data_IF_238394586214
#
_entry.id   IF_238394586214
#
_cell.length_a   1.000
_cell.length_b   1.000
_cell.length_c   1.000
_cell.angle_alpha   90.00
_cell.angle_beta   90.00
_cell.angle_gamma   90.00
#
_symmetry.space_group_name_H-M   'P 1'
#
loop_
_entity.id
_entity.type
_entity.pdbx_description
1 polymer ?
#
# COMPACT_ATOMS: atom_id res chain seq x y z
N UNK A 1 38.98 -18.15 -2.97
CA UNK A 1 39.33 -16.38 -2.98
C UNK A 1 38.91 -16.14 -4.47
N UNK A 2 38.10 -15.47 -5.10
CA UNK A 2 38.00 -15.01 -6.02
C UNK A 2 36.37 -14.02 -5.67
N UNK A 3 36.69 -12.57 -5.33
CA UNK A 3 35.81 -11.44 -4.39
C UNK A 3 34.89 -10.90 -5.92
N UNK A 4 33.56 -11.18 -5.85
CA UNK A 4 33.08 -10.43 -6.96
C UNK A 4 33.60 -9.14 -6.83
N UNK A 5 34.05 -8.76 -7.10
CA UNK A 5 34.22 -7.02 -7.30
C UNK A 5 33.31 -6.55 -8.38
N UNK A 6 31.76 -5.81 -7.81
CA UNK A 6 31.20 -4.55 -8.73
C UNK A 6 32.30 -3.42 -8.62
N UNK A 7 32.35 -2.34 -9.34
CA UNK A 7 32.60 -0.83 -9.08
C UNK A 7 31.85 -0.98 -8.74
N UNK A 8 31.92 0.39 -7.51
CA UNK A 8 31.09 0.86 -6.06
C UNK A 8 29.60 1.59 -6.86
N UNK A 9 29.53 2.08 -8.03
CA UNK A 9 28.57 2.90 -9.19
C UNK A 9 27.76 1.18 -9.43
N UNK A 10 27.58 0.30 -9.58
CA UNK A 10 26.83 -0.52 -9.91
C UNK A 10 25.65 -0.66 -8.41
N UNK A 11 26.45 -1.51 -7.33
CA UNK A 11 25.75 -1.54 -5.99
C UNK A 11 24.37 -0.27 -5.82
N UNK A 12 24.72 0.84 -6.01
CA UNK A 12 24.26 2.10 -5.68
C UNK A 12 23.04 2.36 -6.61
N UNK A 13 23.23 2.13 -7.80
CA UNK A 13 21.74 1.68 -9.14
C UNK A 13 20.92 1.11 -8.09
N UNK A 14 20.69 -0.49 -7.61
CA UNK A 14 20.31 -1.35 -7.69
C UNK A 14 19.55 -1.12 -6.04
N UNK A 15 20.22 -0.30 -5.10
CA UNK A 15 19.87 -0.33 -4.15
C UNK A 15 18.83 1.16 -3.84
N UNK A 16 19.31 2.43 -4.96
CA UNK A 16 17.84 3.13 -5.33
C UNK A 16 17.22 3.14 -6.31
N UNK A 17 17.07 2.04 -6.91
CA UNK A 17 15.94 1.38 -7.64
C UNK A 17 14.58 0.96 -6.41
N UNK A 18 15.27 0.24 -5.67
CA UNK A 18 14.80 -0.67 -4.35
C UNK A 18 14.20 0.37 -3.47
N UNK A 19 15.09 0.90 -3.53
CA UNK A 19 14.51 2.74 -2.26
C UNK A 19 13.82 3.34 -2.90
N UNK A 20 13.37 3.32 -4.10
CA UNK A 20 12.51 4.18 -5.12
C UNK A 20 11.10 3.17 -4.96
N UNK A 21 11.33 1.97 -5.18
CA UNK A 21 9.60 1.07 -5.19
C UNK A 21 9.11 1.18 -3.15
N UNK A 22 10.38 0.89 -2.35
CA UNK A 22 9.69 1.63 -0.64
C UNK A 22 9.11 2.54 -0.81
N UNK A 23 9.53 3.74 -1.71
CA UNK A 23 8.94 5.44 -0.74
C UNK A 23 7.29 5.47 -1.95
N UNK A 24 7.23 4.57 -2.96
CA UNK A 24 6.59 5.25 -4.27
C UNK A 24 5.09 4.55 -3.24
N UNK A 25 5.56 3.27 -2.89
CA UNK A 25 3.84 2.47 -2.40
C UNK A 25 3.95 3.52 -1.02
N UNK A 26 4.55 3.56 -0.32
CA UNK A 26 4.31 4.29 1.08
C UNK A 26 3.43 5.82 1.04
N UNK A 27 1.98 5.86 2.23
CA UNK A 27 1.40 6.84 1.41
C UNK A 27 1.08 7.57 3.42
N UNK A 28 1.00 8.87 3.33
CA UNK A 28 0.81 9.60 3.94
C UNK A 28 -1.04 9.74 4.81
N UNK A 29 -1.05 9.23 5.75
CA UNK A 29 -2.86 8.87 6.41
C UNK A 29 -3.00 9.83 7.83
N UNK A 30 -4.09 10.89 7.29
CA UNK A 30 -4.56 11.88 7.93
C UNK A 30 -6.35 12.12 8.17
N UNK A 31 -6.43 12.20 9.50
CA UNK A 31 -7.88 12.66 9.39
C UNK A 31 -7.72 14.00 10.63
N UNK A 32 -8.70 14.40 10.34
CA UNK A 32 -8.88 15.47 11.06
C UNK A 32 -10.21 15.89 12.10
N UNK A 33 -9.96 15.46 13.51
CA UNK A 33 -10.65 15.41 14.84
C UNK A 33 -11.12 16.57 15.24
N UNK A 34 -12.32 16.63 15.77
CA UNK A 34 -12.71 17.70 16.35
C UNK A 34 -12.57 17.59 17.73
N UNK A 35 -11.79 18.35 18.83
CA UNK A 35 -11.39 17.95 20.00
C UNK A 35 -12.63 17.75 21.24
N UNK A 36 -12.58 17.05 21.50
CA UNK A 36 -13.57 16.41 22.74
C UNK A 36 -12.91 16.42 23.90
N UNK A 37 -13.77 16.80 25.08
CA UNK A 37 -13.74 17.02 26.59
C UNK A 37 -14.78 16.60 27.24
N UNK A 38 -14.90 15.47 28.00
CA UNK A 38 -15.76 14.95 29.38
C UNK A 38 -15.77 15.55 30.01
N UNK A 39 -17.32 16.03 30.73
CA UNK A 39 -17.81 16.98 32.06
C UNK A 39 -19.08 15.96 31.94
N UNK A 40 -18.90 15.91 33.67
CA UNK A 40 -20.44 15.32 34.08
C UNK A 40 -20.95 13.93 32.97
N UNK A 41 -19.80 13.19 32.86
CA UNK A 41 -20.44 11.83 32.32
C UNK A 41 -20.66 12.09 30.76
N UNK A 42 -20.53 13.34 30.47
CA UNK A 42 -21.22 14.04 28.91
C UNK A 42 -19.54 13.71 27.84
N UNK A 43 -19.64 13.60 26.94
CA UNK A 43 -18.67 14.55 26.35
C UNK A 43 -18.84 15.41 25.58
N UNK A 44 -18.31 16.10 25.26
CA UNK A 44 -18.75 17.67 24.21
C UNK A 44 -17.63 18.05 23.47
N UNK A 45 -18.48 18.07 22.36
CA UNK A 45 -17.53 19.31 20.93
C UNK A 45 -16.82 20.21 21.77
N UNK A 46 -15.45 20.84 21.51
CA UNK A 46 -14.79 22.15 21.60
C UNK A 46 -14.65 22.91 20.74
N UNK A 47 -15.86 23.90 20.80
CA UNK A 47 -16.08 24.81 19.63
C UNK A 47 -15.63 26.59 20.35
N UNK A 48 -15.16 26.73 19.46
CA UNK A 48 -14.41 28.45 19.77
C UNK A 48 -15.43 29.53 19.24
N UNK A 49 -15.80 30.44 19.60
CA UNK A 49 -16.69 31.18 19.58
C UNK A 49 -15.94 32.77 19.26
N UNK A 50 -16.04 33.20 17.89
CA UNK A 50 -15.17 34.19 17.63
C UNK A 50 -15.95 35.64 18.07
N UNK A 51 -15.00 35.97 19.23
CA UNK A 51 -15.73 37.67 19.89
C UNK A 51 -16.22 39.13 19.56
N UNK A 52 -16.02 38.86 17.83
CA UNK A 52 -16.09 39.88 16.90
C UNK A 52 -17.18 40.03 16.36
N UNK A 53 -17.50 38.94 15.67
CA UNK A 53 -19.03 37.83 14.83
C UNK A 53 -19.58 37.37 14.94
N UNK A 54 -19.68 36.64 16.54
CA UNK A 54 -20.25 35.51 17.22
C UNK A 54 -20.29 34.24 16.14
N UNK A 55 -19.42 34.07 15.30
CA UNK A 55 -18.96 32.94 14.10
C UNK A 55 -18.61 31.76 15.49
N UNK A 56 -18.69 30.37 15.10
CA UNK A 56 -18.45 29.36 15.83
C UNK A 56 -17.56 28.30 15.14
N UNK A 57 -16.37 27.99 15.53
CA UNK A 57 -15.41 27.32 14.43
C UNK A 57 -15.04 26.02 15.36
N UNK A 58 -14.80 24.83 15.27
CA UNK A 58 -14.85 23.49 15.87
C UNK A 58 -12.95 23.52 16.18
N UNK A 59 -12.55 23.25 17.71
CA UNK A 59 -11.43 23.42 17.14
C UNK A 59 -10.51 22.15 17.35
N UNK A 60 -9.93 21.86 16.04
CA UNK A 60 -9.44 20.43 15.83
C UNK A 60 -8.23 20.21 15.83
N UNK A 61 -8.10 18.46 16.07
CA UNK A 61 -6.64 18.47 15.52
C UNK A 61 -6.42 17.41 15.07
N UNK A 62 -5.53 17.25 13.49
CA UNK A 62 -4.80 16.27 12.92
C UNK A 62 -4.44 14.60 13.83
N UNK A 63 -4.91 13.48 13.50
CA UNK A 63 -4.69 12.09 13.60
C UNK A 63 -3.92 11.93 12.39
N UNK A 64 -3.14 11.13 13.01
CA UNK A 64 -1.78 11.02 11.49
C UNK A 64 -1.18 9.79 10.89
N UNK A 65 -0.93 8.79 10.34
CA UNK A 65 -0.40 7.84 10.47
C UNK A 65 0.27 7.24 9.26
N UNK A 66 1.02 6.40 8.68
CA UNK A 66 1.92 5.79 7.32
C UNK A 66 0.70 4.88 7.08
N UNK A 67 0.55 4.50 6.02
CA UNK A 67 0.05 3.27 5.42
C UNK A 67 0.80 2.79 4.20
N UNK A 68 0.95 1.76 3.33
CA UNK A 68 1.13 1.33 2.45
C UNK A 68 0.14 0.54 1.41
N UNK A 69 0.73 1.10 -0.01
CA UNK A 69 -0.27 -0.25 -1.26
C UNK A 69 0.48 -1.47 -1.02
N UNK A 70 -0.22 -2.39 -1.54
CA UNK A 70 -0.05 -3.93 -1.69
C UNK A 70 -1.23 -4.63 -2.52
N UNK A 71 -0.57 -5.41 -3.47
CA UNK A 71 -1.27 -6.05 -3.84
C UNK A 71 -1.69 -7.33 -4.24
N UNK A 72 -2.84 -8.37 -4.49
CA UNK A 72 -2.96 -9.95 -4.40
C UNK A 72 -2.37 -10.19 -5.90
N UNK A 73 -1.84 -11.60 -6.24
CA UNK A 73 -1.61 -12.18 -7.25
C UNK A 73 -3.17 -12.24 -8.59
N UNK A 74 -4.57 -11.66 -7.81
CA UNK A 74 -5.41 -11.89 -8.10
C UNK A 74 -5.66 -10.36 -8.96
N UNK A 75 -4.44 -8.81 -8.75
CA UNK A 75 -5.12 -7.94 -9.39
C UNK A 75 -5.41 -7.04 -8.60
N UNK A 76 -5.93 -7.46 -7.24
CA UNK A 76 -6.36 -6.51 -6.69
C UNK A 76 -5.48 -5.83 -5.97
N UNK A 77 -6.05 -4.38 -5.36
CA UNK A 77 -5.25 -3.09 -5.12
C UNK A 77 -5.94 -2.88 -3.58
N UNK A 78 -4.76 -3.19 -2.68
CA UNK A 78 -5.01 -3.00 -1.16
C UNK A 78 -4.15 -1.51 -0.66
N UNK A 79 -4.78 -1.00 0.07
CA UNK A 79 -4.18 -0.02 1.48
C UNK A 79 -4.23 -0.67 2.46
N UNK A 80 -2.89 -0.81 2.96
CA UNK A 80 -2.62 -1.64 4.72
C UNK A 80 -2.00 -0.59 5.40
N UNK A 81 -2.28 -0.32 6.55
CA UNK A 81 -1.86 0.40 7.79
C UNK A 81 -2.36 -0.20 9.13
N UNK A 82 -1.74 0.07 10.18
CA UNK A 82 -1.73 -0.84 11.95
C UNK A 82 -3.48 -0.46 11.91
N UNK A 83 -3.45 -1.97 12.42
CA UNK A 83 -5.70 -1.73 12.74
C UNK A 83 -5.55 -0.19 13.49
N UNK A 84 -4.82 0.12 14.59
CA UNK A 84 -5.37 1.18 15.61
C UNK A 84 -5.65 2.31 14.87
N UNK A 85 -4.11 2.63 13.85
CA UNK A 85 -4.44 3.55 13.02
C UNK A 85 -5.95 3.66 11.87
N UNK A 86 -6.39 2.48 10.99
CA UNK A 86 -7.41 2.59 10.39
C UNK A 86 -8.48 2.51 11.87
N UNK A 87 -8.84 2.68 12.39
CA UNK A 87 -9.82 2.90 12.98
C UNK A 87 -9.98 4.19 13.68
N UNK A 88 -9.10 4.95 13.63
CA UNK A 88 -9.17 6.58 13.99
C UNK A 88 -9.51 7.23 12.21
N UNK A 89 -9.94 6.51 11.64
CA UNK A 89 -9.75 7.09 10.04
C UNK A 89 -11.42 6.93 9.59
N UNK A 90 -11.84 7.72 8.97
CA UNK A 90 -13.28 8.16 8.89
C UNK A 90 -13.23 7.80 6.89
N UNK A 91 -14.90 8.21 6.42
CA UNK A 91 -14.86 8.12 4.95
C UNK A 91 -14.00 10.08 4.81
N UNK A 92 -13.78 10.71 5.64
CA UNK A 92 -13.71 11.87 5.23
C UNK A 92 -11.85 12.04 5.35
N UNK A 93 -11.18 10.97 5.92
CA UNK A 93 -9.86 11.04 5.53
C UNK A 93 -9.13 10.93 4.53
N UNK A 94 -7.97 11.49 4.63
CA UNK A 94 -7.34 11.69 3.57
C UNK A 94 -6.18 10.82 3.19
N UNK A 95 -5.47 10.16 1.66
CA UNK A 95 -4.76 9.46 1.86
C UNK A 95 -3.57 10.59 0.92
N UNK A 96 -2.81 10.60 1.28
CA UNK A 96 -1.27 11.32 0.35
C UNK A 96 -0.29 11.07 -0.14
N UNK A 97 0.05 11.21 -1.53
CA UNK A 97 0.95 10.22 -2.16
C UNK A 97 1.76 10.89 -2.93
N UNK A 98 2.87 10.51 -3.52
CA UNK A 98 4.15 10.56 -4.19
C UNK A 98 3.80 11.15 -5.76
N UNK A 99 3.36 12.28 -6.31
CA UNK A 99 3.51 12.33 -8.36
C UNK A 99 4.40 12.57 -8.27
N UNK A 100 4.41 13.45 -9.51
CA UNK A 100 5.91 13.64 -10.62
C UNK A 100 6.65 14.95 -9.47
N UNK A 101 7.96 14.54 -9.91
CA UNK A 101 8.91 15.79 -9.33
C UNK A 101 8.43 15.88 -8.06
N UNK A 102 8.34 14.66 -7.02
CA UNK A 102 7.99 14.40 -5.57
C UNK A 102 6.97 15.35 -4.90
N UNK A 103 5.86 15.94 -5.95
CA UNK A 103 4.95 16.66 -5.26
C UNK A 103 3.98 15.79 -4.52
N UNK A 104 3.32 15.93 -3.55
CA UNK A 104 2.45 15.64 -2.61
C UNK A 104 0.69 15.62 -3.79
N UNK A 105 0.17 14.97 -3.69
CA UNK A 105 -1.16 14.82 -4.16
C UNK A 105 -2.15 13.88 -2.76
N UNK A 106 -3.04 14.77 -2.69
CA UNK A 106 -4.04 13.76 -1.27
C UNK A 106 -5.53 13.84 -2.07
N UNK A 107 -6.03 12.62 -2.09
CA UNK A 107 -7.44 12.14 -2.00
C UNK A 107 -7.86 11.92 -0.95
N UNK A 108 -9.47 11.70 -1.18
CA UNK A 108 -10.01 12.14 0.00
C UNK A 108 -10.36 10.08 0.33
N UNK A 109 -10.31 9.49 1.34
CA UNK A 109 -10.40 8.16 0.93
C UNK A 109 -11.80 7.21 -0.02
N UNK A 110 -12.50 8.65 0.59
CA UNK A 110 -13.27 8.31 -0.34
C UNK A 110 -13.30 7.92 -2.24
N UNK A 111 -12.74 9.25 -2.38
CA UNK A 111 -12.35 8.46 -3.70
C UNK A 111 -11.40 7.59 -3.96
N UNK A 112 -11.15 6.56 -2.74
CA UNK A 112 -10.04 5.58 -3.05
C UNK A 112 -10.93 4.20 -3.40
N UNK A 113 -11.93 4.08 -2.74
CA UNK A 113 -12.91 3.01 -1.94
C UNK A 113 -14.14 3.20 -2.92
N UNK A 114 -14.53 4.49 -3.92
CA UNK A 114 -15.78 4.78 -4.78
C UNK A 114 -16.82 4.69 -3.77
N UNK A 115 -17.85 4.51 -4.04
CA UNK A 115 -19.65 4.76 -3.75
C UNK A 115 -19.81 4.06 -2.91
N UNK A 116 -19.42 4.43 -1.13
CA UNK A 116 -19.68 3.84 -0.04
C UNK A 116 -19.81 4.70 1.40
N UNK A 117 -20.71 4.58 1.84
CA UNK A 117 -20.99 5.30 3.30
C UNK A 117 -19.96 4.96 4.18
N UNK A 118 -19.30 3.94 4.41
CA UNK A 118 -18.21 3.72 4.91
C UNK A 118 -16.87 2.66 4.65
N UNK A 119 -15.69 3.23 5.27
CA UNK A 119 -14.93 2.05 5.38
C UNK A 119 -14.77 0.67 5.96
N UNK A 120 -14.81 0.16 4.44
CA UNK A 120 -14.69 -2.14 5.03
C UNK A 120 -13.29 -2.38 5.33
N UNK A 121 -12.79 -1.47 6.12
CA UNK A 121 -11.28 -2.62 6.88
C UNK A 121 -11.61 -4.09 6.82
N UNK A 122 -10.27 -4.54 6.36
CA UNK A 122 -10.15 -6.10 6.63
C UNK A 122 -8.95 -6.15 7.92
N UNK A 123 -9.25 -6.86 9.20
CA UNK A 123 -9.05 -6.71 10.19
C UNK A 123 -8.14 -8.24 10.46
N UNK A 124 -6.83 -8.29 11.11
CA UNK A 124 -6.48 -9.49 11.08
C UNK A 124 -7.14 -10.14 12.00
N UNK A 125 -7.50 -9.93 13.09
CA UNK A 125 -8.44 -10.18 14.12
C UNK A 125 -7.30 -9.98 15.52
N UNK A 126 -6.27 -10.80 15.46
CA UNK A 126 -5.16 -10.87 17.03
C UNK A 126 -4.17 -9.90 16.05
N UNK A 127 -3.67 -9.57 15.38
CA UNK A 127 -2.68 -8.56 15.04
C UNK A 127 -3.04 -7.16 14.65
N UNK A 128 -2.47 -6.58 15.14
CA UNK A 128 -2.54 -4.46 14.67
C UNK A 128 -2.61 -4.63 13.39
N UNK A 129 -3.17 -4.91 12.38
CA UNK A 129 -2.71 -5.10 10.80
C UNK A 129 -4.25 -4.82 10.81
N UNK A 130 -4.50 -3.84 9.70
CA UNK A 130 -5.65 -3.16 8.66
C UNK A 130 -5.80 -3.37 7.04
N UNK A 131 -6.07 -3.36 6.34
CA UNK A 131 -6.29 -3.57 4.96
C UNK A 131 -7.75 -2.76 4.02
N UNK A 132 -7.78 -2.35 3.45
CA UNK A 132 -8.89 -1.32 2.83
C UNK A 132 -8.36 -2.05 1.31
N UNK A 133 -9.82 -2.91 0.71
CA UNK A 133 -9.62 -3.00 -1.05
C UNK A 133 -9.85 -1.17 -1.72
N UNK A 134 -9.13 -1.01 -2.87
CA UNK A 134 -9.07 0.25 -3.30
C UNK A 134 -10.36 -0.44 -4.44
N UNK A 135 -10.74 0.36 -5.24
CA UNK A 135 -11.76 0.18 -6.48
C UNK A 135 -10.69 0.98 -7.52
N UNK A 136 -10.20 -0.04 -8.00
CA UNK A 136 -9.73 0.15 -9.83
C UNK A 136 -10.26 1.20 -10.40
N UNK A 137 -11.57 1.57 -10.64
CA UNK A 137 -11.76 3.18 -11.14
C UNK A 137 -11.43 3.97 -10.77
N UNK A 138 -10.69 4.15 -9.54
CA UNK A 138 -10.28 5.38 -8.63
C UNK A 138 -9.35 5.98 -9.47
N UNK A 139 -9.42 7.64 -9.59
CA UNK A 139 -8.32 7.99 -9.96
C UNK A 139 -6.93 8.17 -9.08
N UNK A 140 -6.62 7.87 -8.18
CA UNK A 140 -5.29 7.73 -7.97
C UNK A 140 -4.53 6.42 -9.08
N UNK A 141 -5.22 5.77 -9.64
CA UNK A 141 -4.13 4.89 -10.82
C UNK A 141 -3.87 5.59 -11.87
N UNK A 142 -4.63 7.06 -12.36
CA UNK A 142 -3.67 7.74 -13.48
C UNK A 142 -2.67 8.52 -12.62
N UNK A 143 -1.66 8.01 -11.72
CA UNK A 143 -0.76 8.68 -11.31
C UNK A 143 0.09 7.34 -11.84
N UNK A 144 1.33 8.14 -12.58
CA UNK A 144 2.17 7.03 -13.27
C UNK A 144 2.84 6.49 -12.34
N UNK A 145 3.34 6.91 -11.12
CA UNK A 145 4.12 6.23 -10.74
C UNK A 145 3.78 5.29 -9.14
N UNK A 146 2.87 4.84 -9.28
CA UNK A 146 1.41 4.48 -8.38
C UNK A 146 2.01 3.51 -8.17
N UNK A 147 2.65 2.61 -7.07
CA UNK A 147 3.68 1.35 -6.65
C UNK A 147 2.68 0.96 -5.48
N UNK A 148 2.47 -0.55 -5.85
CA UNK A 148 2.14 -1.17 -4.59
C UNK A 148 3.65 -2.56 -4.36
N UNK A 149 3.36 -3.16 -3.03
CA UNK A 149 4.09 -4.06 -2.65
C UNK A 149 3.69 -5.59 -3.05
N UNK A 150 4.10 -6.14 -3.89
CA UNK A 150 3.55 -7.29 -4.71
C UNK A 150 3.73 -8.63 -3.37
N UNK A 151 2.69 -9.33 -3.88
CA UNK A 151 2.95 -10.52 -2.54
C UNK A 151 3.93 -11.22 -2.32
N UNK A 152 5.33 -11.18 -3.71
CA UNK A 152 6.25 -12.02 -3.56
C UNK A 152 7.08 -11.50 -2.32
N UNK A 153 6.92 -9.70 -2.34
CA UNK A 153 7.66 -9.26 -1.28
C UNK A 153 7.36 -9.00 0.00
N UNK A 154 6.25 -9.38 0.31
CA UNK A 154 5.46 -9.74 1.41
C UNK A 154 6.08 -11.07 2.16
N UNK A 155 7.29 -11.25 3.28
CA UNK A 155 7.59 -12.53 3.54
C UNK A 155 6.38 -13.33 4.48
N UNK A 156 6.00 -14.06 3.90
CA UNK A 156 4.97 -15.00 4.37
C UNK A 156 5.30 -16.44 5.49
N UNK A 157 6.62 -15.73 5.93
CA UNK A 157 7.33 -16.51 7.00
C UNK A 157 6.72 -15.97 8.32
N UNK A 158 6.25 -16.66 9.63
CA UNK A 158 6.46 -15.91 11.11
C UNK A 158 7.52 -16.57 11.66
N UNK A 159 8.74 -15.40 11.14
CA UNK A 159 10.04 -15.56 11.57
C UNK A 159 10.51 -14.21 11.74
N UNK A 160 11.30 -13.65 12.95
CA UNK A 160 12.14 -12.67 13.23
C UNK A 160 12.75 -12.56 11.95
N UNK A 161 13.89 -11.84 11.71
CA UNK A 161 14.80 -11.25 11.12
C UNK A 161 15.68 -11.20 11.86
N UNK A 162 17.16 -12.19 11.40
CA UNK A 162 18.23 -12.28 11.85
C UNK A 162 18.58 -10.92 13.07
N UNK A 163 19.29 -11.13 14.02
CA UNK A 163 19.81 -10.02 14.97
C UNK A 163 21.03 -9.25 14.06
N UNK A 164 21.97 -9.77 13.19
CA UNK A 164 22.86 -8.90 12.28
C UNK A 164 22.58 -8.25 10.82
N UNK A 165 21.08 -8.22 10.96
CA UNK A 165 20.25 -7.72 9.73
C UNK A 165 20.24 -6.27 10.07
N UNK A 166 20.49 -5.21 9.39
CA UNK A 166 20.00 -3.74 8.92
C UNK A 166 19.11 -4.01 8.63
N UNK A 167 17.36 -3.17 8.76
CA UNK A 167 16.20 -2.85 8.88
C UNK A 167 15.76 -1.68 8.25
N UNK A 168 15.08 -1.53 7.16
CA UNK A 168 14.92 -0.01 7.33
C UNK A 168 13.14 0.34 7.35
N UNK A 169 12.56 1.07 8.19
CA UNK A 169 11.68 1.78 8.43
C UNK A 169 11.66 2.85 7.70
N UNK A 170 10.34 3.22 6.77
CA UNK A 170 9.98 3.89 6.11
C UNK A 170 8.37 4.60 5.57
N UNK A 171 8.21 5.61 6.42
CA UNK A 171 6.68 6.48 7.11
C UNK A 171 7.63 8.05 7.46
N UNK A 172 6.53 8.89 8.10
CA UNK A 172 6.09 10.18 8.27
C UNK A 172 5.90 9.94 9.99
N UNK A 173 6.93 10.14 10.00
CA UNK A 173 7.22 10.20 11.41
C UNK A 173 6.88 11.85 12.08
N UNK A 174 5.93 12.12 12.87
CA UNK A 174 5.91 13.69 13.47
C UNK A 174 5.05 14.28 12.24
N UNK A 175 4.74 13.95 11.26
CA UNK A 175 4.05 14.01 9.81
C UNK A 175 5.04 14.92 8.95
N UNK A 176 6.40 14.38 9.29
CA UNK A 176 7.92 14.78 8.69
C UNK A 176 7.61 14.64 7.05
N UNK A 177 8.30 15.17 6.29
CA UNK A 177 8.66 14.24 4.92
C UNK A 177 7.37 14.67 3.85
N UNK A 178 6.14 15.63 4.45
CA UNK A 178 5.24 15.97 3.92
C UNK A 178 5.09 17.90 3.77
N UNK A 179 5.13 17.84 2.69
CA UNK A 179 5.38 19.94 2.22
C UNK A 179 4.76 20.14 0.83
N UNK A 180 5.98 21.32 0.12
CA UNK A 180 5.12 21.75 -1.27
C UNK A 180 6.08 20.41 -1.69
N UNK A 181 6.78 19.16 -0.71
CA UNK A 181 7.58 18.17 -1.40
C UNK A 181 6.68 16.99 -0.44
N UNK A 182 6.69 15.99 -1.27
CA UNK A 182 6.53 14.56 -0.57
C UNK A 182 7.89 13.76 -0.60
N UNK A 183 8.18 12.99 0.73
CA UNK A 183 9.43 12.05 0.99
C UNK A 183 9.41 11.60 1.91
N UNK A 184 9.22 10.22 2.04
CA UNK A 184 8.97 9.77 3.08
C UNK A 184 10.04 9.55 3.97
N UNK A 185 10.37 9.67 5.42
CA UNK A 185 11.52 9.30 6.15
C UNK A 185 12.09 7.61 6.22
N UNK A 186 12.96 7.72 5.65
CA UNK A 186 13.56 6.36 6.56
C UNK A 186 14.90 6.39 7.42
N UNK A 187 14.42 5.36 8.17
CA UNK A 187 15.18 5.24 9.42
C UNK A 187 15.88 3.23 9.53
N UNK A 188 17.08 3.41 9.84
CA UNK A 188 17.81 1.95 9.50
C UNK A 188 18.27 1.56 11.27
N UNK A 189 17.61 0.31 11.63
CA UNK A 189 17.63 0.15 12.70
C UNK A 189 17.71 -1.57 12.61
N UNK A 190 18.32 -2.39 13.80
CA UNK A 190 18.36 -3.53 13.82
C UNK A 190 17.67 -4.18 14.51
N UNK A 191 17.09 -5.73 14.40
CA UNK A 191 16.44 -6.33 15.33
C UNK A 191 17.04 -6.74 16.76
N UNK A 192 16.15 -6.22 17.74
CA UNK A 192 16.89 -6.40 18.90
C UNK A 192 16.12 -7.65 19.73
N UNK A 193 15.04 -8.42 19.04
CA UNK A 193 14.33 -9.63 19.74
C UNK A 193 14.35 -10.74 18.74
N UNK A 194 14.20 -11.86 19.28
CA UNK A 194 13.18 -12.93 18.30
C UNK A 194 11.74 -12.70 18.02
N UNK A 195 11.49 -13.67 17.54
CA UNK A 195 9.79 -13.89 18.07
C UNK A 195 9.86 -14.23 19.39
N UNK A 196 8.34 -13.26 19.83
CA UNK A 196 8.01 -13.58 21.18
C UNK A 196 6.59 -13.47 21.36
N UNK A 197 5.78 -13.65 22.48
CA UNK A 197 4.34 -13.66 22.37
C UNK A 197 4.38 -12.28 23.47
N UNK A 198 3.36 -11.90 23.08
CA UNK A 198 2.64 -10.86 24.13
C UNK A 198 1.13 -10.64 23.49
N UNK A 199 0.50 -9.35 24.25
CA UNK A 199 -0.53 -9.24 24.31
C UNK A 199 -1.18 -7.58 22.83
N UNK A 200 -1.72 -7.72 22.32
CA UNK A 200 -2.22 -6.44 21.64
C UNK A 200 -2.91 -5.69 22.17
N UNK A 201 -2.50 -4.06 22.31
CA UNK A 201 -3.17 -3.44 23.08
C UNK A 201 -4.21 -3.47 22.54
N UNK A 202 -4.53 -3.53 21.43
CA UNK A 202 -5.63 -3.00 20.77
C UNK A 202 -7.09 -4.32 20.92
N UNK A 203 -6.98 -5.30 21.55
CA UNK A 203 -7.88 -6.46 21.64
C UNK A 203 -7.71 -7.18 22.62
N UNK A 204 -6.66 -6.98 23.72
CA UNK A 204 -5.89 -8.09 24.36
C UNK A 204 -5.52 -9.52 24.04
N UNK A 205 -5.29 -9.45 23.09
CA UNK A 205 -5.28 -10.70 22.60
C UNK A 205 -4.12 -11.59 22.30
N UNK A 206 -3.49 -12.81 22.66
CA UNK A 206 -2.15 -12.89 22.06
C UNK A 206 -1.56 -13.00 20.84
N UNK A 207 -0.41 -12.55 20.20
CA UNK A 207 -0.15 -11.83 19.08
C UNK A 207 1.95 -11.98 18.98
N UNK A 208 2.29 -12.57 18.06
CA UNK A 208 4.13 -12.74 18.60
C UNK A 208 4.26 -11.29 17.37
N UNK A 209 5.23 -11.02 17.93
CA UNK A 209 5.87 -9.57 17.82
C UNK A 209 7.09 -9.84 17.40
N UNK A 210 7.79 -8.82 16.92
CA UNK A 210 9.70 -8.89 17.04
C UNK A 210 9.85 -7.27 18.04
N UNK A 211 11.15 -6.84 17.78
CA UNK A 211 11.40 -5.67 18.48
C UNK A 211 12.84 -5.37 17.79
N UNK A 212 12.44 -3.92 17.30
CA UNK A 212 14.24 -3.71 17.05
C UNK A 212 14.36 -2.23 18.25
N UNK A 213 16.04 -1.98 18.33
CA UNK A 213 16.48 -1.27 18.81
C UNK A 213 16.54 -0.16 19.64
N UNK A 214 15.80 0.97 18.68
CA UNK A 214 15.16 2.16 18.49
C UNK A 214 13.56 2.26 18.68
N UNK A 215 13.11 3.07 20.03
CA UNK A 215 11.92 3.92 19.63
C UNK A 215 11.30 4.07 18.43
N UNK A 216 9.85 3.95 18.14
CA UNK A 216 9.34 4.11 16.98
C UNK A 216 9.20 5.72 17.22
N UNK A 217 8.98 6.36 16.40
CA UNK A 217 8.37 7.34 17.07
C UNK A 217 6.85 7.91 16.16
N UNK A 218 5.89 8.24 16.99
CA UNK A 218 4.34 9.02 16.05
C UNK A 218 4.12 9.13 14.84
N UNK A 219 3.70 8.44 14.36
CA UNK A 219 3.48 8.97 12.93
C UNK A 219 4.04 7.76 11.51
N UNK A 220 5.03 6.70 12.44
CA UNK A 220 5.68 5.59 11.94
C UNK A 220 4.14 4.60 11.72
N UNK A 221 3.22 4.63 13.14
CA UNK A 221 2.63 3.34 12.79
C UNK A 221 1.35 3.44 11.45
N UNK A 222 1.79 1.90 11.56
CA UNK A 222 1.60 1.40 10.09
C UNK A 222 2.62 1.57 9.06
N UNK A 223 3.63 1.78 8.98
CA UNK A 223 5.22 2.05 8.39
C UNK A 223 5.10 0.42 7.65
N UNK A 224 5.58 0.00 6.67
CA UNK A 224 6.45 -1.04 6.61
C UNK A 224 7.66 -1.32 6.67
N UNK A 225 8.36 -2.09 7.18
CA UNK A 225 10.01 -2.66 7.76
C UNK A 225 10.28 -3.27 6.44
N UNK A 226 11.56 -2.73 5.94
CA UNK A 226 12.26 -3.22 5.16
C UNK A 226 13.62 -4.09 5.17
N UNK A 227 13.80 -5.46 5.23
CA UNK A 227 15.35 -6.25 4.73
C UNK A 227 15.53 -6.06 3.12
N UNK A 228 16.73 -5.39 2.80
CA UNK A 228 16.90 -5.06 1.29
C UNK A 228 18.13 -6.21 1.22
N UNK A 229 18.10 -7.04 0.52
CA UNK A 229 18.87 -7.86 0.66
C UNK A 229 19.64 -7.90 -1.10
N UNK A 230 20.42 -8.19 -0.91
CA UNK A 230 21.44 -8.28 -2.14
C UNK A 230 22.05 -9.20 -2.35
N UNK A 231 21.60 -10.01 -3.85
CA UNK A 231 21.90 -11.41 -3.97
C UNK A 231 23.10 -11.50 -4.55
N UNK A 232 24.16 -11.94 -4.49
CA UNK A 232 25.53 -12.43 -5.50
C UNK A 232 24.78 -13.26 -6.74
N UNK A 233 24.53 -12.91 -7.71
CA UNK A 233 24.57 -13.34 -9.14
C UNK A 233 25.99 -14.28 -9.87
N UNK A 234 26.10 -15.32 -10.52
CA UNK A 234 27.17 -15.94 -10.75
C UNK A 234 28.24 -14.79 -11.78
N UNK A 235 29.11 -15.21 -11.92
CA UNK A 235 30.23 -14.12 -13.10
C UNK A 235 29.62 -14.34 -14.24
N UNK A 236 29.80 -12.66 -14.68
CA UNK A 236 28.83 -11.99 -15.87
C UNK A 236 27.65 -12.21 -15.53
N UNK A 237 26.90 -12.01 -14.57
CA UNK A 237 25.37 -11.53 -14.37
C UNK A 237 25.48 -10.59 -13.52
N UNK A 238 24.23 -9.61 -13.22
CA UNK A 238 24.33 -8.34 -12.44
C UNK A 238 23.42 -8.57 -10.80
N UNK A 239 23.98 -8.45 -10.04
CA UNK A 239 23.36 -8.38 -8.99
C UNK A 239 22.23 -8.22 -8.54
N UNK A 240 20.93 -8.87 -7.79
CA UNK A 240 19.91 -8.80 -7.61
C UNK A 240 19.66 -8.31 -6.33
N UNK A 241 19.42 -7.05 -6.35
CA UNK A 241 18.67 -6.43 -4.66
C UNK A 241 17.11 -7.01 -4.58
N UNK A 242 16.69 -7.65 -4.08
CA UNK A 242 15.46 -8.01 -3.61
C UNK A 242 15.44 -7.29 -2.13
N UNK A 243 14.03 -6.52 -2.29
CA UNK A 243 13.56 -6.17 -1.04
C UNK A 243 12.32 -7.06 -0.27
N UNK A 244 12.55 -7.30 0.61
CA UNK A 244 11.49 -8.05 1.48
C UNK A 244 10.80 -6.93 2.56
N UNK A 245 9.41 -7.49 2.76
CA UNK A 245 8.48 -6.39 3.54
C UNK A 245 8.84 -7.50 4.76
N UNK A 246 9.14 -6.83 6.17
CA UNK A 246 9.54 -8.46 7.02
C UNK A 246 8.23 -8.23 8.17
N UNK A 247 7.84 -6.91 8.37
CA UNK A 247 6.80 -6.60 8.87
C UNK A 247 6.15 -5.05 8.53
N UNK A 248 4.86 -5.05 9.86
CA UNK A 248 4.57 -3.44 9.88
C UNK A 248 4.59 -2.50 11.70
N UNK A 249 5.57 -1.36 11.16
CA UNK A 249 5.63 -0.80 12.87
C UNK A 249 4.07 -0.81 13.49
N UNK A 250 3.91 -1.58 14.81
CA UNK A 250 2.75 -1.37 15.40
C UNK A 250 3.04 0.41 16.25
N UNK A 251 3.96 0.36 17.18
CA UNK A 251 4.38 1.42 17.93
C UNK A 251 5.39 1.34 19.12
N UNK A 252 5.51 1.76 20.04
CA UNK A 252 6.39 1.82 20.63
C UNK A 252 6.68 1.03 22.19
N UNK A 253 7.21 0.10 22.66
CA UNK A 253 7.11 -0.57 23.86
C UNK A 253 7.84 0.48 24.74
N UNK A 254 7.69 1.27 25.33
CA UNK A 254 8.74 2.00 26.45
C UNK A 254 7.97 2.15 27.49
N UNK A 255 8.89 2.34 28.42
CA UNK A 255 9.00 3.09 29.74
C UNK A 255 8.62 4.56 29.47
N UNK A 256 8.83 5.40 30.57
CA UNK A 256 9.05 6.91 30.80
C UNK A 256 10.38 7.60 29.79
N UNK A 257 11.05 6.78 29.50
CA UNK A 257 12.44 6.85 28.82
C UNK A 257 13.15 6.41 28.04
N UNK A 258 12.97 4.50 28.01
CA UNK A 258 13.56 3.91 26.86
C UNK A 258 12.65 3.07 26.07
N UNK A 259 12.87 2.87 25.23
CA UNK A 259 12.05 1.82 24.30
C UNK A 259 12.65 1.07 22.83
N UNK A 260 11.15 0.08 22.92
CA UNK A 260 12.10 -0.38 21.13
C UNK A 260 10.57 -0.69 20.11
N UNK A 261 10.63 -0.20 19.08
CA UNK A 261 9.73 -0.60 18.07
C UNK A 261 9.20 -1.30 18.07
N UNK A 262 7.87 -1.99 18.19
CA UNK A 262 7.37 -3.43 18.28
C UNK A 262 6.94 -3.51 16.81
N UNK A 263 7.08 -4.40 16.02
CA UNK A 263 6.96 -4.96 14.56
C UNK A 263 6.19 -5.88 14.49
N UNK A 264 5.11 -6.18 13.75
CA UNK A 264 3.89 -6.89 13.58
C UNK A 264 4.47 -7.95 12.62
N UNK A 265 4.53 -9.23 12.19
CA UNK A 265 5.47 -9.96 11.30
C UNK A 265 4.51 -9.73 10.22
N UNK A 266 4.97 -9.70 8.83
CA UNK A 266 4.59 -9.48 7.68
C UNK A 266 3.76 -10.88 7.37
N UNK A 267 3.85 -11.66 7.49
CA UNK A 267 3.11 -12.83 7.48
C UNK A 267 1.97 -12.79 8.10
N UNK A 268 0.96 -11.69 8.98
CA UNK A 268 -0.01 -11.33 9.38
C UNK A 268 -0.46 -10.13 8.36
N UNK A 269 0.35 -9.76 7.73
CA UNK A 269 -0.58 -8.45 6.41
C UNK A 269 -0.93 -9.87 5.31
N UNK A 270 0.10 -10.50 4.61
CA UNK A 270 -0.41 -11.79 4.02
C UNK A 270 -1.59 -11.87 4.09
N UNK A 271 -1.72 -12.80 5.32
CA UNK A 271 -3.00 -13.32 6.05
C UNK A 271 -4.19 -12.18 5.91
N UNK A 272 -3.89 -11.20 6.00
CA UNK A 272 -5.08 -10.04 6.41
C UNK A 272 -5.24 -9.55 5.02
N UNK A 273 -4.66 -9.71 3.87
CA UNK A 273 -4.95 -9.57 2.60
C UNK A 273 -5.41 -10.75 2.21
N UNK A 274 -5.25 -12.09 2.25
CA UNK A 274 -5.46 -13.02 1.76
C UNK A 274 -7.24 -13.34 2.17
N UNK A 275 -8.11 -12.87 3.69
CA UNK A 275 -9.04 -12.49 3.93
C UNK A 275 -9.60 -11.52 3.52
N UNK A 276 -9.71 -10.21 2.83
CA UNK A 276 -9.82 -9.17 2.18
C UNK A 276 -10.93 -9.29 1.16
N UNK A 277 -11.66 -8.70 0.92
CA UNK A 277 -12.62 -8.89 0.05
C UNK A 277 -11.86 -8.25 -1.77
N UNK A 278 -11.92 -9.27 -2.59
CA UNK A 278 -11.05 -9.29 -3.83
C UNK A 278 -12.03 -8.71 -4.58
N UNK A 279 -11.59 -7.99 -5.71
CA UNK A 279 -12.23 -6.76 -6.50
C UNK A 279 -13.39 -7.61 -7.52
N UNK A 280 -14.38 -6.93 -7.43
CA UNK A 280 -15.53 -7.31 -8.30
C UNK A 280 -16.47 -6.05 -8.75
N UNK A 281 -16.28 -5.72 -9.95
CA UNK A 281 -16.26 -4.58 -10.97
C UNK A 281 -15.88 -4.68 -12.06
N UNK A 282 -16.69 -3.73 -12.51
CA UNK A 282 -16.33 -3.08 -14.22
C UNK A 282 -15.16 -1.94 -13.72
N UNK A 283 -14.23 -2.28 -14.63
CA UNK A 283 -13.08 -1.68 -14.72
C UNK A 283 -13.08 -1.17 -16.20
N UNK A 284 -12.95 0.43 -15.96
CA UNK A 284 -13.15 1.35 -17.16
C UNK A 284 -10.93 1.57 -17.63
N UNK A 285 -11.36 1.14 -18.90
CA UNK A 285 -9.86 1.69 -19.46
C UNK A 285 -9.76 2.60 -20.08
N UNK A 286 -8.95 4.28 -20.35
CA UNK A 286 -9.20 4.64 -21.17
C UNK A 286 -7.98 5.02 -22.18
N UNK A 287 -8.25 5.61 -23.30
CA UNK A 287 -6.95 6.10 -23.91
C UNK A 287 -6.91 7.49 -23.47
N UNK A 288 -5.39 8.28 -23.84
CA UNK A 288 -4.93 9.50 -23.18
C UNK A 288 -5.68 10.66 -23.64
N UNK A 289 -6.96 10.41 -24.94
CA UNK A 289 -7.86 11.66 -25.03
C UNK A 289 -9.05 11.33 -24.16
N UNK A 290 -9.43 10.32 -23.05
CA UNK A 290 -10.19 10.58 -22.20
C UNK A 290 -11.42 9.68 -22.83
N UNK A 291 -11.19 9.12 -24.05
CA UNK A 291 -12.09 8.19 -24.51
C UNK A 291 -11.63 6.85 -24.01
N UNK A 292 -13.37 5.84 -24.33
CA UNK A 292 -12.94 4.66 -22.96
C UNK A 292 -11.98 3.76 -23.96
N UNK A 293 -11.17 2.97 -24.08
CA UNK A 293 -10.20 2.06 -24.38
C UNK A 293 -10.65 0.39 -24.28
N UNK A 294 -11.16 0.23 -23.00
CA UNK A 294 -11.83 -0.98 -22.98
C UNK A 294 -12.51 -1.07 -21.29
N UNK A 295 -13.46 -2.06 -21.26
CA UNK A 295 -14.26 -2.47 -20.38
C UNK A 295 -14.01 -3.93 -20.28
N UNK A 296 -13.31 -4.34 -18.53
CA UNK A 296 -13.65 -5.43 -18.28
C UNK A 296 -14.25 -5.78 -17.15
N UNK A 297 -15.27 -6.57 -16.81
CA UNK A 297 -15.75 -7.66 -15.67
C UNK A 297 -14.52 -8.02 -14.71
N UNK A 298 -14.74 -7.43 -13.67
CA UNK A 298 -13.61 -8.70 -12.84
C UNK A 298 -14.37 -8.81 -11.97
N UNK A 299 -14.51 -10.23 -11.63
CA UNK A 299 -14.97 -11.19 -10.21
C UNK A 299 -14.26 -11.62 -9.43
N UNK A 300 -14.17 -11.55 -8.32
CA UNK A 300 -12.96 -11.63 -7.65
C UNK A 300 -11.43 -11.88 -7.47
N UNK A 301 -11.46 -10.71 -8.10
CA UNK A 301 -10.11 -10.30 -8.50
C UNK A 301 -9.48 -10.72 -9.68
N UNK A 302 -10.41 -11.42 -10.74
CA UNK A 302 -10.09 -11.88 -11.76
C UNK A 302 -10.86 -11.64 -12.93
N UNK A 303 -10.09 -11.32 -14.05
CA UNK A 303 -10.96 -10.91 -15.49
C UNK A 303 -11.86 -11.96 -15.41
N UNK A 304 -12.97 -11.65 -16.03
CA UNK A 304 -14.47 -12.41 -15.87
C UNK A 304 -14.86 -12.62 -17.33
N UNK A 305 -14.80 -11.15 -17.72
CA UNK A 305 -15.65 -10.77 -18.78
C UNK A 305 -14.77 -9.46 -20.00
N UNK A 306 -14.83 -9.51 -20.94
CA UNK A 306 -14.19 -8.37 -21.96
C UNK A 306 -15.95 -7.89 -22.05
N UNK A 307 -16.44 -6.62 -22.00
CA UNK A 307 -17.59 -6.21 -21.89
C UNK A 307 -17.15 -5.16 -23.55
N UNK A 308 -16.33 -4.74 -23.96
CA UNK A 308 -15.99 -3.85 -24.89
C UNK A 308 -14.45 -3.28 -25.00
N UNK A 309 -14.16 -3.22 -26.37
CA UNK A 309 -13.12 -2.47 -27.02
C UNK A 309 -13.03 -1.75 -28.18
N UNK A 310 -12.58 -0.70 -27.92
CA UNK A 310 -12.75 1.00 -28.84
C UNK A 310 -11.64 1.46 -29.28
N UNK A 311 -10.89 2.15 -30.36
CA UNK A 311 -9.93 2.64 -30.61
C UNK A 311 -10.29 3.76 -30.08
N UNK A 312 -8.76 4.66 -30.73
CA UNK A 312 -8.75 5.96 -29.72
C UNK A 312 -9.94 7.21 -30.29
N UNK A 313 -10.45 6.49 -31.61
CA UNK A 313 -11.24 7.56 -31.99
C UNK A 313 -12.85 6.93 -30.98
N UNK A 314 -13.21 6.10 -30.41
CA UNK A 314 -14.43 5.29 -29.81
C UNK A 314 -14.98 4.27 -30.80
N UNK A 315 -14.60 4.03 -31.98
CA UNK A 315 -15.06 2.96 -32.80
C UNK A 315 -14.46 1.25 -32.20
N UNK A 316 -15.85 0.69 -32.27
CA UNK A 316 -16.08 -0.82 -31.73
C UNK A 316 -14.76 -1.36 -32.15
N UNK A 317 -13.90 -2.00 -31.86
CA UNK A 317 -12.90 -2.86 -32.10
C UNK A 317 -13.26 -4.58 -31.75
N UNK A 318 -12.50 -5.76 -32.01
CA UNK A 318 -12.63 -7.14 -31.79
C UNK A 318 -11.82 -7.07 -30.31
N UNK A 319 -13.09 -8.01 -29.04
CA UNK A 319 -12.76 -7.69 -28.07
C UNK A 319 -11.76 -9.48 -27.38
N UNK A 320 -12.28 -10.60 -28.65
CA UNK A 320 -11.79 -11.65 -28.11
C UNK A 320 -13.35 -11.94 -27.44
N UNK A 321 -13.05 -13.29 -27.02
CA UNK A 321 -14.01 -14.32 -26.50
C UNK A 321 -13.89 -14.36 -25.07
N UNK A 322 -13.20 -13.93 -24.85
CA UNK A 322 -12.89 -13.72 -22.73
C UNK A 322 -14.84 -13.47 -21.82
N UNK A 323 -15.51 -14.85 -21.42
CA UNK A 323 -16.42 -14.67 -20.81
C UNK A 323 -16.36 -15.80 -19.84
N UNK A 324 -17.39 -15.42 -18.41
CA UNK A 324 -17.36 -16.61 -17.41
C UNK A 324 -15.27 -17.05 -17.12
N UNK A 325 -14.64 -15.80 -17.90
CA UNK A 325 -13.53 -16.42 -17.00
C UNK A 325 -12.60 -17.15 -17.42
N UNK A 326 -13.29 -17.39 -19.43
CA UNK A 326 -12.65 -18.33 -19.98
C UNK A 326 -12.82 -17.31 -21.27
N UNK A 327 -11.49 -18.09 -22.45
CA UNK A 327 -11.23 -17.33 -23.62
C UNK A 327 -10.14 -16.62 -23.85
N UNK A 328 -10.60 -15.71 -24.90
CA UNK A 328 -9.37 -14.66 -25.21
C UNK A 328 -9.69 -13.66 -25.40
N UNK A 329 -8.48 -12.88 -24.74
CA UNK A 329 -8.48 -10.82 -24.37
C UNK A 329 -8.06 -10.73 -25.38
N UNK A 330 -8.32 -9.94 -26.68
CA UNK A 330 -7.40 -9.11 -27.25
C UNK A 330 -7.00 -7.59 -26.68
N UNK A 331 -5.63 -7.59 -27.05
CA UNK A 331 -5.05 -6.08 -26.19
C UNK A 331 -4.21 -5.21 -27.60
N UNK A 332 -5.02 -4.20 -27.97
CA UNK A 332 -4.43 -3.32 -29.10
C UNK A 332 -3.34 -1.99 -28.34
N UNK A 333 -2.34 -1.53 -29.07
CA UNK A 333 -1.35 -0.85 -29.43
C UNK A 333 -2.55 0.75 -29.26
N UNK A 334 -1.53 1.90 -29.55
CA UNK A 334 -2.04 3.03 -29.14
C UNK A 334 -2.30 3.39 -31.29
N UNK A 335 -1.92 2.79 -31.89
CA UNK A 335 -2.34 2.83 -33.59
C UNK A 335 -3.50 1.87 -33.77
N UNK A 336 -3.86 0.71 -33.02
CA UNK A 336 -5.03 0.33 -33.14
C UNK A 336 -4.77 -1.31 -33.17
N UNK A 337 -3.22 -1.57 -33.79
CA UNK A 337 -3.02 -2.85 -34.32
C UNK A 337 -2.91 -3.47 -32.86
N UNK A 338 -3.42 -4.95 -33.52
CA UNK A 338 -3.50 -6.50 -32.12
C UNK A 338 -1.98 -6.71 -31.84
N UNK A 339 -1.61 -6.21 -30.65
CA UNK A 339 -0.48 -6.89 -30.54
C UNK A 339 -0.38 -7.76 -29.54
N UNK A 340 -1.09 -8.22 -28.81
CA UNK A 340 -1.76 -9.26 -27.92
C UNK A 340 -2.91 -10.26 -28.28
N UNK A 341 -2.88 -11.80 -27.88
CA UNK A 341 -3.92 -12.43 -27.56
C UNK A 341 -3.84 -13.21 -26.40
N UNK A 342 -4.51 -12.68 -24.86
CA UNK A 342 -4.25 -13.69 -24.07
C UNK A 342 -5.22 -14.53 -23.64
N UNK A 343 -5.11 -15.74 -23.56
CA UNK A 343 -5.87 -16.71 -23.36
C UNK A 343 -6.14 -16.97 -21.52
N UNK A 344 -7.38 -17.39 -21.43
CA UNK A 344 -7.86 -17.01 -19.72
C UNK A 344 -8.09 -18.60 -19.82
N UNK A 345 -8.08 -19.49 -18.51
CA UNK A 345 -8.48 -20.48 -18.15
C UNK A 345 -8.88 -19.93 -16.55
N UNK A 346 -10.76 -20.00 -15.98
CA UNK A 346 -11.17 -19.84 -14.82
C UNK A 346 -10.54 -18.34 -14.35
N UNK A 347 -10.54 -17.56 -15.03
CA UNK A 347 -10.11 -15.82 -14.87
C UNK A 347 -8.71 -15.58 -14.74
N UNK A 348 -8.05 -17.10 -15.18
CA UNK A 348 -6.24 -16.64 -14.78
C UNK A 348 -5.66 -16.48 -16.35
N UNK A 349 -4.99 -15.78 -16.11
CA UNK A 349 -3.99 -15.67 -17.74
C UNK A 349 -3.20 -16.88 -17.87
N UNK A 350 -3.05 -17.59 -19.17
CA UNK A 350 -2.66 -18.95 -18.91
C UNK A 350 -1.37 -19.05 -19.81
N UNK A 351 -2.13 -17.71 -20.94
CA UNK A 351 -1.05 -17.54 -22.34
C UNK A 351 -1.12 -16.57 -22.70
N UNK A 352 0.18 -15.74 -23.26
CA UNK A 352 -0.11 -14.71 -24.53
C UNK A 352 0.79 -15.07 -25.49
N UNK A 353 0.22 -14.70 -26.99
CA UNK A 353 0.58 -14.89 -27.90
C UNK A 353 0.35 -13.22 -28.46
N UNK A 354 1.98 -12.80 -28.62
CA UNK A 354 2.00 -11.86 -29.25
C UNK A 354 2.15 -12.21 -30.75
N UNK A 355 1.53 -11.17 -31.42
CA UNK A 355 1.21 -11.00 -33.08
C UNK A 355 2.58 -10.16 -33.65
N UNK A 356 3.48 -10.92 -34.37
CA UNK A 356 4.49 -10.73 -35.14
C UNK A 356 3.68 -9.51 -36.37
N UNK A 357 4.30 -8.55 -36.87
CA UNK A 357 3.57 -7.69 -37.82
C UNK A 357 4.39 -8.41 -38.98
#
# INVERSE_FOLDING_TARGET
MFVSNLSYGQKDILQEQALTEMFRCVVYLQETKVQTFKKDGKEYERWLKDVNNNEFSAQTYPITGTGFFASDDEGSFYLVTAQHVAKDLTINATVTIQSKYDKPITYSIKDLVGETDALKWTTHGSADVAVLLIDLNSKIFDIPMLSALPPHVILDSLQAPKRQKELTIVGFPLGLGIGKKFSPISKKLSPSSGLFEGINPNNNLNVFYFLLDDPSVAGFSGSPVYDLVILPQQEGESEIGVLRCVGLVQGTISDKIAGFAAIVPSVYISRTIAKAPKYSGVVVYYHDNGKIWSELLFKNGKEWKVISNYDSNGKPMEKGTLNNGNGTRYEYDKEGELVFIQHYESGKLVKTVKQEN
#
